data_IF_104036176575
#
_entry.id   IF_104036176575
#
_cell.length_a   1.000
_cell.length_b   1.000
_cell.length_c   1.000
_cell.angle_alpha   90.00
_cell.angle_beta   90.00
_cell.angle_gamma   90.00
#
_symmetry.space_group_name_H-M   'P 1'
#
loop_
_entity.id
_entity.type
_entity.pdbx_description
1 polymer ?
#
# COMPACT_ATOMS: atom_id res chain seq x y z
N UNK A 1 -65.84 -39.57 15.52
CA UNK A 1 -64.82 -38.21 14.73
C UNK A 1 -63.37 -37.72 15.20
N UNK A 2 -62.64 -38.38 14.34
CA UNK A 2 -60.81 -38.26 14.89
C UNK A 2 -60.65 -36.65 14.07
N UNK A 3 -60.35 -35.64 14.76
CA UNK A 3 -58.96 -34.93 14.08
C UNK A 3 -57.73 -36.06 13.47
N UNK A 4 -57.87 -35.21 12.07
CA UNK A 4 -56.11 -35.66 11.61
C UNK A 4 -55.44 -34.29 11.78
N UNK A 5 -54.19 -34.63 12.95
CA UNK A 5 -53.35 -33.48 13.16
C UNK A 5 -52.05 -33.66 11.70
N UNK A 6 -51.97 -32.48 11.25
CA UNK A 6 -51.23 -32.38 10.34
C UNK A 6 -49.98 -31.81 10.72
N UNK A 7 -49.30 -32.44 10.71
CA UNK A 7 -47.65 -31.92 11.20
C UNK A 7 -47.01 -31.74 10.30
N UNK A 8 -46.73 -30.11 9.83
CA UNK A 8 -45.86 -29.76 9.33
C UNK A 8 -44.32 -29.92 9.57
N UNK A 9 -43.74 -30.60 8.99
CA UNK A 9 -42.07 -30.75 8.95
C UNK A 9 -41.61 -29.11 8.45
N UNK A 10 -41.36 -28.71 9.13
CA UNK A 10 -40.67 -27.07 8.82
C UNK A 10 -39.21 -27.77 8.49
N UNK A 11 -38.92 -28.22 7.06
CA UNK A 11 -37.43 -28.20 6.91
C UNK A 11 -36.67 -26.93 6.88
N UNK A 12 -35.43 -26.95 7.85
CA UNK A 12 -34.86 -25.85 8.05
C UNK A 12 -33.77 -26.42 7.28
N UNK A 13 -33.71 -25.89 5.68
CA UNK A 13 -32.40 -25.78 4.54
C UNK A 13 -31.25 -25.04 5.49
N UNK A 14 -30.41 -25.63 6.28
CA UNK A 14 -29.05 -24.98 6.33
C UNK A 14 -27.88 -25.25 5.48
N UNK A 15 -27.95 -23.86 4.72
CA UNK A 15 -27.16 -23.26 3.53
C UNK A 15 -25.93 -23.03 4.35
N UNK A 16 -24.73 -23.76 4.07
CA UNK A 16 -23.38 -23.98 3.94
C UNK A 16 -23.11 -22.47 3.45
N UNK A 17 -22.73 -21.16 4.98
CA UNK A 17 -21.87 -20.00 4.98
C UNK A 17 -20.48 -20.87 4.19
N UNK A 18 -20.37 -21.03 3.17
CA UNK A 18 -18.74 -21.04 2.70
C UNK A 18 -18.21 -19.39 2.96
N UNK A 19 -17.97 -20.04 4.11
CA UNK A 19 -16.66 -18.47 4.86
C UNK A 19 -15.29 -18.29 3.42
N UNK A 20 -15.41 -18.27 2.72
CA UNK A 20 -14.60 -17.18 2.36
C UNK A 20 -13.41 -17.23 2.85
N UNK A 21 -12.56 -17.52 3.28
CA UNK A 21 -11.27 -17.63 3.44
C UNK A 21 -10.90 -16.52 2.84
N UNK A 22 -11.15 -14.26 3.38
CA UNK A 22 -9.82 -13.80 2.90
C UNK A 22 -8.96 -13.43 3.17
N UNK A 23 -7.66 -13.94 2.12
CA UNK A 23 -6.41 -13.82 2.53
C UNK A 23 -6.39 -12.62 2.75
N UNK A 24 -6.02 -12.12 4.21
CA UNK A 24 -5.97 -10.91 4.79
C UNK A 24 -4.52 -10.31 4.23
N UNK A 25 -4.79 -9.15 3.56
CA UNK A 25 -3.70 -8.54 3.01
C UNK A 25 -3.10 -7.69 3.48
N UNK A 26 -1.65 -7.84 3.61
CA UNK A 26 -0.78 -7.46 4.36
C UNK A 26 -0.78 -6.06 4.34
N UNK A 27 -1.01 -5.00 4.91
CA UNK A 27 -1.23 -3.61 4.54
C UNK A 27 0.19 -2.84 5.55
N UNK A 28 1.45 -2.87 5.40
CA UNK A 28 2.62 -2.62 6.66
C UNK A 28 4.04 -2.18 5.83
N UNK A 29 4.60 -1.27 6.01
CA UNK A 29 5.41 -1.08 5.29
C UNK A 29 6.67 -0.15 6.34
N UNK A 30 7.23 -1.56 6.97
CA UNK A 30 8.25 -0.90 8.13
C UNK A 30 10.19 -0.47 7.76
N UNK A 31 10.18 -1.53 5.66
CA UNK A 31 11.10 -1.23 5.61
C UNK A 31 11.17 -0.68 3.81
N UNK A 32 11.73 0.14 3.23
CA UNK A 32 11.70 0.54 2.07
C UNK A 32 11.78 -0.68 1.12
N UNK A 33 11.63 -1.40 1.16
CA UNK A 33 11.69 -3.02 0.33
C UNK A 33 9.57 -3.37 0.67
N UNK A 34 9.22 -3.25 2.17
CA UNK A 34 7.97 -3.35 2.09
C UNK A 34 7.25 -2.84 1.33
N UNK A 35 7.24 -1.03 1.09
CA UNK A 35 7.07 -0.10 1.13
C UNK A 35 7.56 -0.19 -0.87
N UNK A 36 8.59 -0.77 -1.52
CA UNK A 36 8.25 -0.80 -3.03
C UNK A 36 7.79 -1.99 -3.22
N UNK A 37 7.42 -3.16 -2.64
CA UNK A 37 6.53 -4.11 -3.03
C UNK A 37 4.86 -3.41 -2.86
N UNK A 38 4.60 -2.88 -2.45
CA UNK A 38 3.38 -2.35 -2.03
C UNK A 38 3.22 -1.22 -3.04
N UNK A 39 4.05 -0.63 -3.53
CA UNK A 39 3.83 0.50 -4.52
C UNK A 39 4.01 -0.05 -5.95
N UNK A 40 5.35 -1.11 -5.95
CA UNK A 40 5.13 -2.28 -7.02
C UNK A 40 4.17 -2.95 -7.33
N UNK A 41 3.11 -3.03 -6.41
CA UNK A 41 1.76 -4.58 -6.59
C UNK A 41 1.91 -4.50 -8.58
N UNK A 42 1.16 -5.69 -8.86
CA UNK A 42 0.97 -5.80 -9.96
C UNK A 42 -0.81 -5.78 -10.07
N UNK A 43 -1.35 -4.91 -10.91
CA UNK A 43 -2.71 -4.44 -10.72
C UNK A 43 -3.52 -5.82 -10.97
N UNK A 44 -3.09 -6.62 -11.85
CA UNK A 44 -4.09 -7.54 -12.32
C UNK A 44 -3.83 -8.63 -10.73
N UNK A 45 -3.15 -8.36 -9.61
CA UNK A 45 -3.30 -9.45 -8.58
C UNK A 45 -4.60 -9.18 -7.73
N UNK A 46 -5.43 -9.72 -7.03
CA UNK A 46 -6.09 -9.99 -6.24
C UNK A 46 -5.43 -9.10 -4.71
N UNK A 47 -6.33 -7.54 -4.69
CA UNK A 47 -5.94 -7.27 -3.93
C UNK A 47 -4.79 -5.86 -3.87
N UNK A 48 -4.31 -5.61 -5.26
CA UNK A 48 -3.37 -4.98 -5.90
C UNK A 48 -3.60 -3.17 -5.63
N UNK A 49 -5.22 -3.00 -5.87
CA UNK A 49 -5.30 -1.39 -4.88
C UNK A 49 -5.42 -1.41 -3.83
N UNK A 50 -5.86 -2.13 -2.94
CA UNK A 50 -5.39 -1.90 -1.82
C UNK A 50 -3.47 -1.58 -1.09
N UNK A 51 -3.18 -2.32 -1.78
CA UNK A 51 -1.44 -2.07 -1.32
C UNK A 51 -1.33 -1.05 -2.37
N UNK A 52 -1.52 -0.39 -3.37
CA UNK A 52 -1.35 0.92 -4.25
C UNK A 52 -1.88 2.04 -3.51
N UNK A 53 -3.14 2.05 -3.24
CA UNK A 53 -3.84 2.77 -1.95
C UNK A 53 -3.18 3.20 -0.98
N UNK A 54 -2.69 2.13 -0.23
CA UNK A 54 -1.59 2.25 0.86
C UNK A 54 -0.21 2.84 0.52
N UNK A 55 0.14 2.48 -0.21
CA UNK A 55 1.52 2.90 -0.67
C UNK A 55 1.11 4.50 -1.16
N UNK A 56 0.28 5.12 -1.91
CA UNK A 56 0.28 6.16 -1.74
C UNK A 56 -0.66 7.14 -1.12
N UNK A 57 -1.42 6.77 -0.05
CA UNK A 57 -1.06 7.72 1.76
C UNK A 57 0.07 7.46 2.13
N UNK A 58 0.86 6.40 2.22
CA UNK A 58 1.45 6.27 3.26
C UNK A 58 2.75 7.28 2.86
N UNK A 59 3.33 7.64 1.32
CA UNK A 59 4.32 8.09 0.97
C UNK A 59 3.97 9.51 0.86
N UNK A 60 2.29 10.24 0.80
CA UNK A 60 2.26 11.64 1.18
C UNK A 60 2.30 11.79 2.20
N UNK A 61 1.84 11.29 3.27
CA UNK A 61 1.75 11.07 4.92
C UNK A 61 3.31 11.76 4.76
N UNK A 62 4.56 10.87 4.69
CA UNK A 62 5.85 11.05 4.89
C UNK A 62 6.16 12.32 4.84
N UNK A 63 5.74 12.66 2.86
CA UNK A 63 6.37 13.72 2.57
C UNK A 63 5.95 14.87 3.12
N UNK A 64 4.28 15.18 3.66
CA UNK A 64 3.91 15.69 3.90
C UNK A 64 4.54 16.98 5.21
N UNK A 65 4.96 15.44 6.17
CA UNK A 65 5.12 15.42 7.72
C UNK A 65 6.44 15.79 7.55
N UNK A 66 7.75 15.06 6.53
CA UNK A 66 8.96 15.61 6.19
C UNK A 66 9.19 17.13 5.83
N UNK A 67 8.59 17.57 4.98
CA UNK A 67 8.53 19.14 4.51
C UNK A 67 7.98 20.10 5.64
N UNK A 68 6.68 19.43 6.66
CA UNK A 68 6.73 20.71 7.38
C UNK A 68 7.49 20.85 8.51
N UNK A 69 8.21 19.47 8.77
CA UNK A 69 9.28 19.63 10.03
C UNK A 69 10.47 20.45 9.53
N UNK A 70 11.06 19.86 7.86
CA UNK A 70 12.25 20.86 7.69
C UNK A 70 12.13 22.28 7.57
N UNK A 71 10.78 22.96 7.49
CA UNK A 71 11.15 24.17 6.72
C UNK A 71 11.54 24.93 5.53
N UNK A 72 12.72 25.39 5.98
CA UNK A 72 13.60 26.59 5.17
C UNK A 72 14.37 25.15 4.57
N UNK A 73 14.36 24.36 5.64
CA UNK A 73 15.80 23.20 4.69
C UNK A 73 15.30 21.58 4.21
N UNK A 74 14.76 22.56 3.03
CA UNK A 74 14.14 21.40 2.41
C UNK A 74 14.91 19.88 2.32
N UNK A 75 14.19 18.78 2.58
CA UNK A 75 15.58 17.48 2.09
C UNK A 75 15.55 17.02 0.68
N UNK A 76 14.72 17.71 -0.15
CA UNK A 76 14.62 17.30 -1.50
C UNK A 76 13.71 18.75 -2.07
N UNK A 77 13.75 18.82 -3.23
CA UNK A 77 13.41 19.73 -4.04
C UNK A 77 12.72 19.66 -5.37
N UNK A 78 11.29 19.61 -5.70
CA UNK A 78 10.54 19.30 -6.92
C UNK A 78 11.09 20.04 -8.21
N UNK A 79 11.19 19.36 -9.39
CA UNK A 79 11.57 20.37 -10.23
C UNK A 79 10.51 21.20 -10.68
N UNK A 80 10.16 21.63 -12.09
CA UNK A 80 9.38 22.31 -12.50
C UNK A 80 9.48 22.17 -13.83
N UNK A 81 8.58 21.12 -14.22
CA UNK A 81 7.35 21.05 -13.65
C UNK A 81 7.55 19.46 -12.71
N UNK A 82 6.57 19.69 -11.77
CA UNK A 82 6.85 18.41 -10.76
C UNK A 82 6.44 17.29 -11.58
N UNK A 83 7.06 15.81 -10.94
CA UNK A 83 6.50 14.66 -12.05
C UNK A 83 5.49 14.37 -11.47
N UNK A 84 4.70 13.09 -11.82
CA UNK A 84 3.20 12.77 -11.28
C UNK A 84 3.62 11.85 -10.20
N UNK A 85 2.67 11.51 -8.89
CA UNK A 85 2.78 10.56 -8.45
C UNK A 85 3.32 9.22 -8.93
N UNK A 86 2.68 9.06 -9.84
CA UNK A 86 3.29 7.31 -10.54
C UNK A 86 4.24 7.24 -10.87
N UNK A 87 5.15 8.50 -11.75
CA UNK A 87 6.29 8.36 -12.38
C UNK A 87 7.35 8.18 -10.79
N UNK A 88 6.65 9.23 -10.33
CA UNK A 88 7.66 8.86 -8.71
C UNK A 88 8.06 7.81 -8.02
N UNK A 89 6.90 7.13 -7.35
CA UNK A 89 6.81 5.46 -7.12
C UNK A 89 7.43 4.92 -8.20
N UNK A 90 7.36 5.06 -9.25
CA UNK A 90 7.46 3.93 -9.90
C UNK A 90 9.34 4.04 -10.15
N UNK A 91 9.67 5.24 -10.03
CA UNK A 91 11.40 5.43 -10.28
C UNK A 91 11.80 4.48 -8.64
N UNK A 92 11.10 5.47 -7.46
CA UNK A 92 11.33 4.51 -6.19
C UNK A 92 11.10 3.18 -5.87
N UNK A 93 10.40 2.23 -6.75
CA UNK A 93 10.37 1.00 -6.97
C UNK A 93 11.66 0.41 -7.24
N UNK A 94 11.80 1.01 -8.80
CA UNK A 94 12.95 0.79 -9.54
C UNK A 94 14.55 0.75 -8.29
N UNK A 95 14.49 2.02 -7.73
CA UNK A 95 15.57 2.35 -7.06
C UNK A 95 15.98 1.38 -6.24
N UNK A 96 15.01 0.85 -5.62
CA UNK A 96 15.00 -0.12 -4.17
C UNK A 96 15.48 -1.11 -4.39
N UNK A 97 14.57 -1.56 -6.09
CA UNK A 97 15.71 -2.96 -6.76
C UNK A 97 17.01 -3.06 -7.27
N UNK A 98 17.42 -1.61 -7.66
CA UNK A 98 18.54 -1.91 -8.03
C UNK A 98 20.00 -2.51 -7.17
N UNK A 99 19.78 -1.74 -5.74
CA UNK A 99 20.92 -2.08 -4.75
C UNK A 99 19.63 -2.70 -3.59
N UNK A 100 20.39 -4.26 -3.46
CA UNK A 100 19.78 -4.99 -1.86
C UNK A 100 20.11 -4.36 -1.01
N UNK A 101 21.02 -3.16 -0.24
CA UNK A 101 20.72 -2.01 0.72
C UNK A 101 19.71 -1.47 1.26
N UNK A 102 19.22 -1.05 -0.60
CA UNK A 102 17.96 -0.34 -0.06
C UNK A 102 16.85 -0.98 0.66
N UNK A 103 16.34 -2.09 0.34
CA UNK A 103 15.33 -2.94 0.98
C UNK A 103 15.57 -2.93 1.80
N UNK A 104 16.75 -2.87 2.81
CA UNK A 104 16.97 -2.88 4.40
C UNK A 104 16.73 -1.40 4.78
N UNK A 105 16.56 -0.03 4.17
CA UNK A 105 16.29 0.82 5.14
C UNK A 105 14.93 1.04 5.69
N UNK A 106 14.91 2.01 6.98
CA UNK A 106 13.79 2.09 6.97
C UNK A 106 12.97 2.60 6.15
N UNK A 107 11.34 2.57 5.97
CA UNK A 107 10.08 2.78 4.43
C UNK A 107 10.43 4.55 4.77
N UNK A 108 10.60 5.28 5.51
CA UNK A 108 10.72 6.86 5.53
C UNK A 108 11.80 7.01 5.33
N UNK A 109 12.82 6.24 5.93
CA UNK A 109 14.13 6.90 5.90
C UNK A 109 14.86 6.66 4.07
N UNK A 110 14.37 5.61 3.98
CA UNK A 110 14.67 5.12 2.32
C UNK A 110 13.77 6.39 1.67
N UNK A 111 12.83 5.91 1.62
CA UNK A 111 11.86 6.94 0.56
C UNK A 111 12.63 8.32 0.61
N UNK A 112 12.78 8.94 1.76
CA UNK A 112 14.18 10.55 1.77
C UNK A 112 15.12 10.35 1.28
N UNK A 113 15.21 9.05 1.63
CA UNK A 113 16.81 9.01 0.80
C UNK A 113 16.95 9.11 -0.95
N UNK A 114 16.09 8.31 -1.41
CA UNK A 114 15.56 8.14 -2.75
C UNK A 114 15.29 9.34 -3.47
N UNK A 115 14.38 10.46 -2.30
CA UNK A 115 13.86 11.43 -3.02
C UNK A 115 14.73 13.17 -2.79
N UNK A 116 15.79 12.87 -2.07
CA UNK A 116 16.98 13.40 -1.61
C UNK A 116 18.41 13.53 -3.06
N UNK A 117 18.51 11.85 -3.64
CA UNK A 117 19.37 12.00 -4.18
C UNK A 117 18.47 11.99 -5.61
N UNK A 118 17.23 11.95 -5.94
CA UNK A 118 16.69 11.82 -7.24
C UNK A 118 16.59 13.26 -7.52
N UNK A 119 15.45 14.14 -6.17
CA UNK A 119 15.60 15.13 -6.36
C UNK A 119 16.47 16.40 -5.68
N UNK A 120 17.42 16.86 -5.58
CA UNK A 120 18.16 17.22 -4.86
C UNK A 120 17.97 18.59 -5.09
N UNK A 121 17.99 19.43 -4.13
CA UNK A 121 17.97 21.21 -3.97
C UNK A 121 19.63 21.96 -4.49
N UNK A 122 19.41 22.84 -5.17
CA UNK A 122 20.84 23.47 -5.90
C UNK A 122 20.78 24.37 -4.40
#
# INVERSE_FOLDING_TARGET
MKPLALLAATACLALPLAAHAQHAISLHARTAGELADLCGANPREAGADAKINYCHGFTQGVVDVELMKAGDKKPFCWPSPPPTRDATLGAFVDWVRVLPAHRSEGSVDGLMHFLGERYPCK
#
